data_IF_398635413722
#
_entry.id   IF_398635413722
#
_cell.length_a   1.000
_cell.length_b   1.000
_cell.length_c   1.000
_cell.angle_alpha   90.00
_cell.angle_beta   90.00
_cell.angle_gamma   90.00
#
_symmetry.space_group_name_H-M   'P 1'
#
loop_
_entity.id
_entity.type
_entity.pdbx_description
1 polymer ?
#
# COMPACT_ATOMS: atom_id res chain seq x y z
N UNK A 1 -12.37 54.32 -49.04
CA UNK A 1 -11.96 52.97 -48.46
C UNK A 1 -11.17 53.17 -47.27
N UNK A 2 -10.59 54.51 -46.40
CA UNK A 2 -9.98 54.14 -45.26
C UNK A 2 -10.70 53.48 -43.91
N UNK A 3 -11.75 54.55 -44.07
CA UNK A 3 -12.75 54.31 -42.52
C UNK A 3 -13.06 53.00 -42.39
N UNK A 4 -13.32 52.00 -43.44
CA UNK A 4 -14.05 51.27 -43.20
C UNK A 4 -12.75 49.69 -43.11
N UNK A 5 -11.49 50.09 -43.34
CA UNK A 5 -10.35 49.33 -42.64
C UNK A 5 -9.82 49.54 -41.55
N UNK A 6 -10.27 51.06 -40.89
CA UNK A 6 -10.53 51.49 -39.35
C UNK A 6 -11.86 50.80 -38.64
N UNK A 7 -12.35 50.70 -39.00
CA UNK A 7 -13.79 49.93 -38.35
C UNK A 7 -13.30 48.17 -38.44
N UNK A 8 -13.03 47.65 -39.38
CA UNK A 8 -12.23 46.38 -38.88
C UNK A 8 -11.27 45.97 -37.89
N UNK A 9 -10.15 46.72 -38.03
CA UNK A 9 -9.13 46.78 -36.69
C UNK A 9 -9.83 46.89 -35.61
N UNK A 10 -10.42 48.11 -35.78
CA UNK A 10 -10.72 48.54 -34.24
C UNK A 10 -12.12 47.20 -33.48
N UNK A 11 -12.51 46.47 -33.97
CA UNK A 11 -13.52 45.52 -33.73
C UNK A 11 -12.59 43.94 -33.89
N UNK A 12 -12.05 43.82 -34.29
CA UNK A 12 -10.46 42.52 -34.27
C UNK A 12 -9.82 42.86 -32.25
N UNK A 13 -9.44 44.33 -32.57
CA UNK A 13 -8.93 44.62 -31.27
C UNK A 13 -10.32 44.23 -29.98
N UNK A 14 -11.13 44.66 -29.94
CA UNK A 14 -12.54 44.51 -29.34
C UNK A 14 -13.07 43.02 -29.20
N UNK A 15 -11.96 42.18 -29.82
CA UNK A 15 -12.47 40.68 -29.78
C UNK A 15 -11.37 39.91 -28.77
N UNK A 16 -9.96 40.37 -29.46
CA UNK A 16 -9.03 40.05 -28.47
C UNK A 16 -8.80 40.08 -27.08
N UNK A 17 -9.76 41.73 -26.80
CA UNK A 17 -9.69 41.56 -25.45
C UNK A 17 -10.59 40.72 -24.52
N UNK A 18 -11.78 40.50 -24.66
CA UNK A 18 -12.57 39.22 -24.27
C UNK A 18 -12.32 37.54 -23.87
N UNK A 19 -10.86 37.46 -24.99
CA UNK A 19 -10.41 36.14 -24.51
C UNK A 19 -9.76 36.23 -23.34
N UNK A 20 -9.05 36.94 -22.69
CA UNK A 20 -7.99 37.16 -21.74
C UNK A 20 -8.63 37.44 -20.24
N UNK A 21 -9.77 37.91 -20.23
CA UNK A 21 -10.69 38.07 -18.98
C UNK A 21 -11.07 37.03 -18.36
N UNK A 22 -12.04 35.67 -19.47
CA UNK A 22 -11.95 34.45 -19.40
C UNK A 22 -10.92 33.59 -18.45
N UNK A 23 -9.86 33.44 -19.01
CA UNK A 23 -8.57 32.65 -18.69
C UNK A 23 -8.43 33.41 -16.86
N UNK A 24 -8.50 34.63 -16.69
CA UNK A 24 -7.90 34.94 -15.23
C UNK A 24 -8.72 34.56 -14.23
N UNK A 25 -10.64 34.80 -14.53
CA UNK A 25 -12.11 34.31 -13.48
C UNK A 25 -11.33 33.23 -13.54
N UNK A 26 -11.03 31.75 -14.30
CA UNK A 26 -10.96 30.90 -14.47
C UNK A 26 -9.89 30.11 -13.75
N UNK A 27 -8.90 30.70 -13.50
CA UNK A 27 -7.61 30.40 -12.78
C UNK A 27 -7.96 30.91 -10.97
N UNK A 28 -8.84 31.88 -11.16
CA UNK A 28 -9.06 32.56 -9.50
C UNK A 28 -10.17 31.46 -9.09
N UNK A 29 -11.09 30.99 -9.50
CA UNK A 29 -11.80 30.37 -9.17
C UNK A 29 -11.36 28.96 -9.25
N UNK A 30 -10.48 28.47 -9.66
CA UNK A 30 -9.73 27.01 -9.46
C UNK A 30 -8.90 27.27 -7.84
N UNK A 31 -8.09 28.62 -7.94
CA UNK A 31 -7.32 28.47 -6.53
C UNK A 31 -8.25 29.17 -5.37
N UNK A 32 -9.80 29.00 -5.43
CA UNK A 32 -10.64 29.16 -4.73
C UNK A 32 -10.57 28.24 -3.84
N UNK A 33 -11.02 27.41 -4.89
CA UNK A 33 -11.48 25.97 -4.34
C UNK A 33 -10.61 24.89 -4.21
N UNK A 34 -9.27 25.22 -4.30
CA UNK A 34 -8.14 24.77 -4.07
C UNK A 34 -7.93 25.29 -2.09
N UNK A 35 -8.05 26.34 -2.12
CA UNK A 35 -7.96 27.05 -0.80
C UNK A 35 -9.12 26.66 0.29
N UNK A 36 -10.59 26.23 -0.23
CA UNK A 36 -11.76 25.62 0.11
C UNK A 36 -11.47 24.53 0.54
N UNK A 37 -11.13 23.16 -0.16
CA UNK A 37 -10.69 22.11 -0.11
C UNK A 37 -9.91 21.91 1.13
N UNK A 38 -8.57 22.71 0.79
CA UNK A 38 -7.56 22.83 1.95
C UNK A 38 -7.62 23.22 2.86
N UNK A 39 -8.63 24.03 3.18
CA UNK A 39 -9.60 24.49 4.62
C UNK A 39 -10.15 23.54 5.39
N UNK A 40 -11.16 22.87 4.41
CA UNK A 40 -11.77 21.30 4.82
C UNK A 40 -11.13 20.29 5.12
N UNK A 41 -9.83 20.33 5.01
CA UNK A 41 -8.65 19.11 5.41
C UNK A 41 -8.40 19.61 6.73
N UNK A 42 -8.35 20.98 6.47
CA UNK A 42 -7.34 21.38 7.74
C UNK A 42 -8.56 21.41 9.52
N UNK A 43 -9.74 21.19 9.30
CA UNK A 43 -11.01 21.14 9.81
C UNK A 43 -11.41 19.72 10.16
N UNK A 44 -11.23 19.21 9.42
CA UNK A 44 -11.85 17.46 9.80
C UNK A 44 -10.52 16.91 10.09
N UNK A 45 -10.76 16.81 11.82
CA UNK A 45 -9.97 16.56 13.04
C UNK A 45 -9.44 15.49 12.49
N UNK A 46 -7.99 15.79 13.11
CA UNK A 46 -7.27 14.45 13.12
C UNK A 46 -7.85 13.44 12.82
N UNK A 47 -7.91 13.12 11.62
CA UNK A 47 -8.02 11.47 11.31
C UNK A 47 -6.71 10.97 11.82
N UNK A 48 -6.29 9.79 12.72
CA UNK A 48 -5.18 9.97 13.13
C UNK A 48 -4.94 8.56 11.72
N UNK A 49 -3.42 9.52 11.12
CA UNK A 49 -2.98 8.77 10.03
C UNK A 49 -2.72 7.55 10.54
N UNK A 50 -3.28 6.47 10.78
CA UNK A 50 -3.11 5.43 10.83
C UNK A 50 -1.87 5.23 9.44
N UNK A 51 -0.49 5.15 9.70
CA UNK A 51 0.39 5.13 8.73
C UNK A 51 0.00 3.38 8.16
N UNK A 52 -0.36 3.14 7.41
CA UNK A 52 -0.34 1.69 7.15
C UNK A 52 0.83 0.80 6.82
N UNK A 53 2.03 2.26 7.19
CA UNK A 53 3.45 1.63 7.03
C UNK A 53 4.14 1.53 8.67
N UNK A 54 2.85 2.53 9.48
CA UNK A 54 3.68 2.17 11.24
C UNK A 54 2.98 1.00 11.43
N UNK A 55 3.64 -0.14 11.15
CA UNK A 55 4.01 -1.48 11.57
C UNK A 55 3.22 -1.54 13.05
N UNK A 56 2.48 -2.27 13.24
CA UNK A 56 1.86 -2.59 14.18
C UNK A 56 2.65 -2.92 14.93
N UNK A 57 3.30 -2.20 16.05
CA UNK A 57 4.48 -2.88 16.95
C UNK A 57 3.98 -3.31 18.11
N UNK A 58 2.28 -2.90 18.46
CA UNK A 58 1.80 -3.81 19.20
C UNK A 58 1.54 -5.27 18.73
N UNK A 59 2.31 -5.99 19.96
CA UNK A 59 2.18 -7.55 19.98
C UNK A 59 2.44 -8.44 19.01
N UNK A 60 4.35 -8.38 18.80
CA UNK A 60 5.06 -9.66 18.84
C UNK A 60 3.71 -10.35 20.31
N UNK A 61 3.03 -11.41 19.36
CA UNK A 61 2.67 -12.31 20.41
C UNK A 61 3.87 -13.12 20.45
N UNK A 62 5.22 -12.61 21.33
CA UNK A 62 6.17 -13.44 21.97
C UNK A 62 5.94 -15.07 22.99
N UNK A 63 4.14 -14.59 23.24
CA UNK A 63 3.84 -15.08 24.14
C UNK A 63 3.56 -16.60 24.35
N UNK A 64 4.05 -17.11 23.02
CA UNK A 64 3.28 -18.70 22.86
C UNK A 64 4.57 -19.06 21.29
N UNK A 65 5.52 -18.92 21.84
CA UNK A 65 6.58 -19.61 20.77
C UNK A 65 6.87 -20.83 21.24
N UNK A 66 6.53 -21.50 20.35
CA UNK A 66 6.96 -23.01 20.73
C UNK A 66 8.55 -23.55 21.37
N UNK A 67 9.11 -23.69 22.55
CA UNK A 67 10.22 -24.37 22.84
C UNK A 67 10.90 -24.90 21.40
N UNK A 68 12.26 -24.56 21.60
CA UNK A 68 13.02 -24.51 19.81
C UNK A 68 13.17 -23.93 19.01
N UNK A 69 11.68 -23.15 18.57
CA UNK A 69 11.73 -22.54 17.32
C UNK A 69 12.51 -20.85 17.57
N UNK A 70 12.23 -20.39 18.89
CA UNK A 70 12.91 -19.35 19.22
C UNK A 70 14.33 -19.53 18.74
N UNK A 71 14.96 -20.11 18.82
CA UNK A 71 16.55 -20.79 18.96
C UNK A 71 16.59 -21.12 17.23
N UNK A 72 16.14 -21.27 16.74
CA UNK A 72 16.15 -21.63 14.61
C UNK A 72 15.66 -20.29 14.41
N UNK A 73 17.12 -19.41 13.75
CA UNK A 73 17.03 -18.60 12.92
C UNK A 73 16.22 -18.18 11.96
N UNK A 74 15.86 -19.35 10.98
CA UNK A 74 14.56 -19.48 9.82
C UNK A 74 13.51 -20.06 10.38
N UNK A 75 13.18 -19.86 12.29
CA UNK A 75 11.42 -20.43 12.16
C UNK A 75 11.12 -18.86 11.62
N UNK A 76 9.77 -19.60 11.22
CA UNK A 76 8.50 -18.51 10.84
C UNK A 76 8.38 -17.20 11.79
N UNK A 77 8.34 -18.01 13.36
CA UNK A 77 8.14 -16.80 14.22
C UNK A 77 9.30 -15.85 14.22
N UNK A 78 10.45 -16.03 13.44
CA UNK A 78 11.14 -15.22 13.59
C UNK A 78 10.92 -13.76 12.54
N UNK A 79 9.81 -13.60 11.61
CA UNK A 79 9.77 -13.05 10.40
C UNK A 79 8.33 -12.48 10.38
N UNK A 80 7.86 -11.72 9.50
CA UNK A 80 6.82 -11.19 9.36
C UNK A 80 6.57 -10.75 7.81
N UNK A 81 5.28 -11.14 7.54
CA UNK A 81 4.71 -11.02 6.52
C UNK A 81 4.44 -9.45 6.05
N UNK A 82 5.25 -8.98 5.06
CA UNK A 82 5.40 -7.62 4.36
C UNK A 82 4.53 -7.66 2.78
N UNK A 83 4.63 -8.62 2.44
CA UNK A 83 4.15 -8.79 0.84
C UNK A 83 4.05 -9.82 0.59
N UNK A 84 2.53 -10.30 -0.30
CA UNK A 84 2.30 -11.21 -0.65
C UNK A 84 1.74 -10.80 -2.20
N UNK A 85 2.54 -11.87 -3.33
CA UNK A 85 2.09 -11.30 -4.60
C UNK A 85 1.00 -13.00 -5.18
N UNK A 86 0.23 -13.39 -5.14
CA UNK A 86 -0.68 -14.48 -6.33
C UNK A 86 -0.88 -13.79 -7.54
N UNK A 87 -0.10 -14.58 -8.56
CA UNK A 87 -0.31 -14.45 -10.06
C UNK A 87 -0.93 -15.92 -10.39
N UNK A 88 -1.30 -16.23 -11.89
CA UNK A 88 -1.35 -16.83 -12.56
C UNK A 88 -0.38 -18.10 -12.53
N UNK A 89 0.94 -17.21 -12.68
CA UNK A 89 2.23 -17.66 -13.43
C UNK A 89 3.12 -17.38 -12.22
N UNK A 90 3.03 -16.60 -11.30
CA UNK A 90 4.28 -16.29 -10.45
C UNK A 90 3.02 -16.01 -8.83
N UNK A 91 3.67 -16.83 -7.97
CA UNK A 91 3.08 -16.27 -6.41
C UNK A 91 4.41 -16.75 -5.67
N UNK A 92 4.28 -15.30 -4.48
CA UNK A 92 5.44 -15.46 -3.53
C UNK A 92 5.34 -14.32 -2.36
N UNK A 93 5.58 -14.61 -1.61
CA UNK A 93 5.57 -13.59 -0.37
C UNK A 93 6.70 -13.51 -0.24
N UNK A 94 6.98 -11.92 0.64
CA UNK A 94 8.37 -11.78 1.15
C UNK A 94 8.25 -11.38 2.82
N UNK A 95 9.34 -11.89 3.37
CA UNK A 95 9.14 -12.04 4.85
C UNK A 95 10.00 -10.90 5.82
N UNK A 96 10.39 -10.46 6.26
CA UNK A 96 11.47 -9.51 6.94
C UNK A 96 11.72 -10.06 8.74
N UNK A 97 12.67 -10.16 8.77
CA UNK A 97 13.16 -10.82 10.20
C UNK A 97 13.02 -9.46 10.76
N UNK A 98 13.60 -9.79 12.29
CA UNK A 98 13.37 -8.39 13.28
C UNK A 98 15.12 -7.81 12.94
N UNK A 99 15.91 -8.30 12.31
CA UNK A 99 17.63 -7.46 11.56
C UNK A 99 16.93 -6.52 10.60
N UNK A 100 15.66 -6.67 9.44
CA UNK A 100 15.24 -6.20 8.11
C UNK A 100 15.78 -6.36 7.24
N UNK A 101 15.98 -8.10 7.53
CA UNK A 101 16.50 -8.88 6.26
C UNK A 101 14.93 -9.75 5.56
N UNK A 102 15.30 -9.33 4.38
CA UNK A 102 13.80 -9.88 3.78
C UNK A 102 13.99 -10.75 2.67
N UNK A 103 13.16 -12.07 3.17
CA UNK A 103 13.36 -13.29 2.95
C UNK A 103 12.37 -13.22 1.70
N UNK A 104 12.26 -13.99 0.46
CA UNK A 104 11.04 -13.92 -0.86
C UNK A 104 11.18 -15.47 -1.20
N UNK A 105 10.20 -15.57 -0.52
CA UNK A 105 9.85 -17.17 -1.18
C UNK A 105 9.00 -17.35 -2.06
N UNK A 106 8.76 -18.29 -3.02
CA UNK A 106 7.43 -19.00 -4.04
C UNK A 106 7.14 -19.86 -3.85
N UNK A 107 6.04 -20.36 -4.02
CA UNK A 107 5.15 -21.89 -3.71
C UNK A 107 6.14 -22.72 -4.00
N UNK A 108 6.10 -23.57 -3.32
CA UNK A 108 7.06 -24.81 -2.96
C UNK A 108 8.47 -24.80 -2.79
N UNK A 109 8.92 -23.36 -2.16
CA UNK A 109 10.05 -23.30 -1.64
C UNK A 109 9.84 -23.23 0.11
N UNK A 110 11.22 -23.67 0.99
CA UNK A 110 11.25 -23.83 2.52
C UNK A 110 11.89 -22.64 2.91
N UNK A 111 10.93 -22.14 3.82
CA UNK A 111 11.79 -21.44 4.91
C UNK A 111 12.27 -22.35 6.33
N UNK A 112 13.42 -22.84 5.93
CA UNK A 112 13.65 -24.00 7.61
C UNK A 112 12.81 -25.06 7.02
N UNK A 113 12.44 -26.12 8.35
CA UNK A 113 11.65 -27.14 7.78
C UNK A 113 10.13 -26.93 7.16
N UNK A 114 9.92 -25.53 6.90
CA UNK A 114 8.49 -25.74 6.05
C UNK A 114 8.41 -24.91 5.21
N UNK A 115 7.22 -25.88 4.02
CA UNK A 115 7.25 -25.44 3.05
C UNK A 115 6.03 -24.81 2.47
N UNK A 116 5.94 -23.92 1.64
CA UNK A 116 4.87 -22.77 2.06
C UNK A 116 3.81 -23.92 0.25
N UNK A 117 3.03 -23.45 0.45
CA UNK A 117 2.01 -24.86 -0.11
C UNK A 117 1.17 -24.11 -0.89
N UNK A 118 0.40 -22.68 0.05
CA UNK A 118 -0.79 -22.36 -1.01
C UNK A 118 -0.38 -20.83 -0.37
N UNK A 119 -0.99 -19.74 -1.02
CA UNK A 119 -1.25 -18.64 -0.89
C UNK A 119 -2.48 -18.32 -1.18
N UNK A 120 -3.89 -17.08 -0.13
CA UNK A 120 -4.79 -16.89 -0.28
C UNK A 120 -4.26 -14.93 -0.30
N UNK A 121 -5.68 -14.18 -0.33
CA UNK A 121 -5.42 -12.77 -0.52
C UNK A 121 -4.65 -12.04 0.76
N UNK A 122 -4.88 -12.52 2.20
CA UNK A 122 -4.60 -12.57 3.10
C UNK A 122 -3.33 -13.23 4.03
N UNK A 123 -3.25 -14.77 3.49
CA UNK A 123 -3.05 -15.40 4.31
C UNK A 123 -1.86 -16.51 3.62
N UNK A 124 -0.46 -16.44 4.06
CA UNK A 124 0.54 -17.56 3.47
C UNK A 124 0.29 -19.13 4.28
N UNK A 125 0.06 -20.11 3.57
CA UNK A 125 0.10 -21.16 4.52
C UNK A 125 1.06 -22.38 3.99
N UNK A 126 1.74 -22.17 5.21
CA UNK A 126 3.10 -23.76 5.03
C UNK A 126 2.67 -24.99 5.73
N UNK A 127 3.57 -25.88 5.05
CA UNK A 127 3.18 -27.42 5.92
C UNK A 127 4.89 -27.90 6.06
N UNK A 128 4.41 -28.29 7.85
CA UNK A 128 5.58 -29.06 8.13
C UNK A 128 6.17 -30.05 8.01
N UNK A 129 6.87 -30.90 8.48
CA UNK A 129 7.34 -32.53 8.31
C UNK A 129 6.21 -33.28 8.88
N UNK A 130 5.40 -32.99 9.56
CA UNK A 130 4.82 -33.73 10.50
C UNK A 130 3.02 -33.40 9.54
N UNK A 131 3.26 -33.23 8.48
CA UNK A 131 1.79 -32.93 7.78
C UNK A 131 0.75 -31.42 8.08
N UNK A 132 1.28 -31.06 9.69
CA UNK A 132 0.77 -30.02 10.30
C UNK A 132 1.00 -28.45 9.49
N UNK A 133 0.00 -27.80 8.88
CA UNK A 133 0.03 -26.43 8.40
C UNK A 133 0.32 -24.96 9.58
N UNK A 134 0.92 -24.44 9.08
CA UNK A 134 1.06 -23.16 9.77
C UNK A 134 0.44 -21.99 8.64
N UNK A 135 -0.38 -21.48 9.48
CA UNK A 135 -1.04 -20.11 8.94
C UNK A 135 -0.43 -19.01 9.37
N UNK A 136 0.26 -17.94 8.46
CA UNK A 136 0.57 -16.83 8.91
C UNK A 136 -0.12 -15.54 8.35
N UNK A 137 -0.95 -14.49 8.78
CA UNK A 137 -1.53 -13.93 7.85
C UNK A 137 -0.93 -11.98 7.97
N UNK A 138 -1.20 -10.99 7.34
CA UNK A 138 -0.34 -9.83 7.51
C UNK A 138 -0.81 -9.48 8.90
N UNK A 139 -1.65 -9.81 9.83
CA UNK A 139 -1.62 -9.25 11.49
C UNK A 139 -0.52 -10.08 12.25
N UNK A 140 0.25 -11.07 11.06
CA UNK A 140 1.42 -11.63 11.64
C UNK A 140 1.37 -12.66 13.07
N UNK A 141 -0.36 -12.80 12.75
CA UNK A 141 -0.72 -13.82 14.09
C UNK A 141 -0.53 -15.61 12.90
N UNK A 142 0.02 -16.50 13.66
CA UNK A 142 0.64 -17.43 13.54
C UNK A 142 -0.50 -18.38 13.84
N UNK A 143 -1.13 -19.35 13.05
CA UNK A 143 -2.33 -20.22 13.51
C UNK A 143 -1.50 -21.68 13.30
N UNK A 144 -1.49 -22.11 13.99
CA UNK A 144 -1.22 -24.04 14.12
C UNK A 144 -2.96 -25.07 13.75
N UNK A 145 -2.76 -25.97 12.40
CA UNK A 145 -4.07 -26.83 12.15
C UNK A 145 -3.71 -27.99 11.43
N UNK A 146 -4.14 -28.60 11.80
CA UNK A 146 -4.06 -30.04 11.08
C UNK A 146 -4.91 -30.26 9.83
N UNK A 147 -5.60 -29.25 9.53
CA UNK A 147 -6.53 -28.77 8.26
C UNK A 147 -6.79 -27.59 7.71
N UNK A 148 -6.71 -27.79 6.06
CA UNK A 148 -6.92 -25.79 5.64
C UNK A 148 -7.98 -25.95 4.90
#
# INVERSE_FOLDING_TARGET
MSFFRLLVILSVIFLANKSFADESAQKQKVLDQTKEIAKQLEEDEEVPLNDPFAGNEGTNTMANIPEGEAEDEMSLYNFKLVGLISGKDHSYISLVNSGGEVVTLGLGQFLGKIKLIDLRLTEAIFKKEDETYIILDFNNQIRETNEY
#
